data_IF_942449719133
#
_entry.id   IF_942449719133
#
_cell.length_a   1.000
_cell.length_b   1.000
_cell.length_c   1.000
_cell.angle_alpha   90.00
_cell.angle_beta   90.00
_cell.angle_gamma   90.00
#
_symmetry.space_group_name_H-M   'P 1'
#
loop_
_entity.id
_entity.type
_entity.pdbx_description
1 polymer ?
#
# COMPACT_ATOMS: atom_id res chain seq x y z
N UNK A 1 -20.36 -0.15 -4.84
CA UNK A 1 -20.41 0.62 -5.36
C UNK A 1 -19.41 1.41 -3.84
N UNK A 2 -18.41 1.44 -3.45
CA UNK A 2 -17.45 1.83 -2.42
C UNK A 2 -16.67 2.95 -3.18
N UNK A 3 -16.79 4.44 -3.25
CA UNK A 3 -15.93 5.33 -3.67
C UNK A 3 -15.25 5.91 -2.49
N UNK A 4 -15.33 4.97 -1.39
CA UNK A 4 -14.44 5.98 0.13
C UNK A 4 -13.62 4.69 0.82
N UNK A 5 -13.35 3.78 0.04
CA UNK A 5 -12.07 2.92 0.91
C UNK A 5 -11.24 2.09 -0.21
N UNK A 6 -9.86 1.70 0.32
CA UNK A 6 -9.22 0.90 -0.57
C UNK A 6 -9.71 -0.52 -0.93
N UNK A 7 -10.33 -0.59 -1.78
CA UNK A 7 -10.76 -2.51 -2.25
C UNK A 7 -9.84 -3.35 -1.52
N UNK A 8 -10.05 -3.58 -0.88
CA UNK A 8 -9.05 -5.08 0.03
C UNK A 8 -8.86 -6.60 -1.08
N UNK A 9 -10.61 -6.44 -2.04
CA UNK A 9 -10.68 -7.57 -2.91
C UNK A 9 -9.17 -7.41 -4.16
N UNK A 10 -9.57 -6.21 -4.62
CA UNK A 10 -8.83 -5.68 -5.82
C UNK A 10 -7.18 -5.83 -5.54
N UNK A 11 -6.99 -5.57 -3.72
CA UNK A 11 -5.49 -5.58 -3.57
C UNK A 11 -5.00 -6.63 -3.28
N UNK A 12 -5.94 -8.31 -2.86
CA UNK A 12 -5.94 -9.74 -2.82
C UNK A 12 -5.58 -10.39 -4.30
N UNK A 13 -6.09 -9.95 -5.59
CA UNK A 13 -6.51 -9.90 -6.80
C UNK A 13 -5.38 -9.56 -7.75
N UNK A 14 -4.15 -8.89 -7.18
CA UNK A 14 -3.07 -8.06 -7.68
C UNK A 14 -1.90 -9.53 -7.92
N UNK A 15 -1.49 -9.94 -9.03
CA UNK A 15 -0.75 -11.27 -9.13
C UNK A 15 0.58 -11.09 -8.22
N UNK A 16 0.93 -10.53 -7.01
CA UNK A 16 1.94 -9.75 -6.10
C UNK A 16 3.48 -10.75 -6.67
N UNK A 17 2.88 -12.28 -6.75
CA UNK A 17 4.07 -12.98 -6.25
C UNK A 17 5.19 -12.96 -7.88
N UNK A 18 4.38 -12.18 -9.08
CA UNK A 18 4.93 -12.24 -10.04
C UNK A 18 5.91 -10.82 -10.08
N UNK A 19 5.78 -10.26 -9.06
CA UNK A 19 5.91 -8.90 -9.49
C UNK A 19 7.51 -8.29 -8.89
N UNK A 20 8.44 -8.03 -9.36
CA UNK A 20 9.89 -7.33 -8.86
C UNK A 20 9.65 -6.15 -7.80
N UNK A 21 10.17 -6.76 -6.56
CA UNK A 21 10.46 -5.56 -5.74
C UNK A 21 11.83 -5.28 -5.70
N UNK A 22 12.16 -3.86 -4.80
CA UNK A 22 13.32 -3.20 -4.79
C UNK A 22 14.74 -3.72 -4.34
N UNK A 23 13.81 -5.06 -3.05
CA UNK A 23 15.56 -5.52 -2.55
C UNK A 23 14.85 -7.00 -2.76
N UNK A 24 16.03 -8.04 -3.43
CA UNK A 24 15.43 -9.08 -3.66
C UNK A 24 15.33 -10.28 -2.74
N UNK A 25 16.16 -9.41 -1.47
CA UNK A 25 15.66 -10.00 0.20
C UNK A 25 14.17 -10.10 0.92
N UNK A 26 13.58 -9.54 0.28
CA UNK A 26 12.14 -8.74 0.95
C UNK A 26 11.09 -9.73 -0.37
N UNK A 27 10.46 -10.58 0.93
CA UNK A 27 9.57 -10.77 0.31
C UNK A 27 7.76 -10.01 -0.31
N UNK A 28 7.83 -9.65 -1.65
CA UNK A 28 6.95 -9.15 -1.98
C UNK A 28 5.27 -9.49 -2.30
N UNK A 29 5.23 -10.28 -1.56
CA UNK A 29 4.08 -10.33 -0.58
C UNK A 29 3.83 -9.62 0.56
N UNK A 30 4.34 -9.34 1.33
CA UNK A 30 4.29 -8.22 2.49
C UNK A 30 4.30 -7.28 2.02
N UNK A 31 3.84 -6.58 1.06
CA UNK A 31 3.34 -5.85 0.28
C UNK A 31 1.56 -5.36 0.60
N UNK A 32 1.22 -6.53 -0.19
CA UNK A 32 -0.45 -6.64 0.39
C UNK A 32 -1.06 -6.65 2.09
N UNK A 33 0.50 -7.11 2.50
CA UNK A 33 -0.81 -7.28 4.19
C UNK A 33 -0.14 -6.23 4.60
N UNK A 34 1.22 -5.65 4.58
CA UNK A 34 1.09 -3.82 4.98
C UNK A 34 0.07 -3.05 4.39
N UNK A 35 0.01 -2.96 3.17
CA UNK A 35 -1.03 -2.24 2.51
C UNK A 35 -2.68 -2.70 3.12
N UNK A 36 -3.14 -3.56 3.82
CA UNK A 36 -4.10 -4.06 4.48
C UNK A 36 -4.31 -3.65 5.41
N UNK A 37 -3.18 -3.74 6.48
CA UNK A 37 -2.67 -3.28 7.62
C UNK A 37 -2.98 -1.62 7.81
N UNK A 38 -2.84 -1.03 6.69
CA UNK A 38 -2.41 0.31 6.74
C UNK A 38 -4.55 0.65 6.83
N UNK A 39 -4.71 0.26 5.63
CA UNK A 39 -6.80 0.34 5.26
C UNK A 39 -7.02 0.02 6.82
N UNK A 40 -6.84 -1.14 7.56
CA UNK A 40 -7.64 -2.09 8.55
C UNK A 40 -7.36 -0.68 9.78
N UNK A 41 -5.95 -0.34 10.10
CA UNK A 41 -5.76 0.90 11.06
C UNK A 41 -5.81 2.08 10.83
N UNK A 42 -6.52 2.40 9.86
CA UNK A 42 -6.71 3.72 9.31
C UNK A 42 -5.87 4.92 10.03
N UNK A 43 -6.52 5.86 10.89
CA UNK A 43 -5.84 6.78 11.75
C UNK A 43 -4.60 6.07 12.93
N UNK A 44 -4.60 4.80 13.59
CA UNK A 44 -3.80 3.99 14.47
C UNK A 44 -2.87 3.84 13.71
N UNK A 45 -2.76 3.69 12.56
CA UNK A 45 -2.19 3.11 11.63
C UNK A 45 0.09 4.15 12.01
N UNK A 46 1.01 2.51 12.40
CA UNK A 46 2.08 3.35 12.67
C UNK A 46 3.31 3.19 12.08
N UNK A 47 4.42 3.38 11.82
CA UNK A 47 5.54 3.78 11.40
C UNK A 47 5.87 2.16 10.77
N UNK A 48 5.37 1.39 11.88
CA UNK A 48 6.55 -0.46 11.55
C UNK A 48 5.35 -0.51 10.36
N UNK A 49 4.20 -0.80 10.18
CA UNK A 49 3.67 -1.21 9.14
C UNK A 49 3.66 -0.79 7.32
N UNK A 50 4.95 0.81 7.29
CA UNK A 50 4.97 1.04 6.47
C UNK A 50 6.59 0.52 5.96
N UNK A 51 7.00 -0.21 6.95
CA UNK A 51 8.04 -0.62 6.90
C UNK A 51 8.59 -1.76 5.39
N UNK A 52 7.38 -2.57 5.19
CA UNK A 52 7.43 -3.40 4.14
C UNK A 52 7.81 -2.76 2.96
N UNK A 53 6.75 -1.80 2.75
CA UNK A 53 6.80 -0.82 1.64
C UNK A 53 7.67 -0.01 1.48
N UNK A 54 8.55 0.49 2.42
CA UNK A 54 9.85 0.98 2.35
C UNK A 54 10.46 0.29 1.67
N UNK A 55 10.90 -1.06 2.45
CA UNK A 55 11.38 -1.99 1.94
C UNK A 55 11.69 -2.77 0.46
N UNK A 56 9.93 -3.11 -0.23
CA UNK A 56 9.65 -3.82 -1.02
C UNK A 56 9.64 -2.28 -2.35
N UNK A 57 9.42 -1.40 -1.89
CA UNK A 57 9.05 -0.42 -3.41
C UNK A 57 9.79 0.57 -3.37
N UNK A 58 10.96 0.93 -2.44
CA UNK A 58 11.47 1.99 -2.58
C UNK A 58 12.56 1.64 -3.50
N UNK A 59 13.51 1.46 -4.57
CA UNK A 59 15.25 1.02 -4.92
C UNK A 59 16.01 1.80 -4.91
N UNK A 60 17.00 1.96 -3.73
CA UNK A 60 17.86 3.38 -3.79
C UNK A 60 18.99 3.53 -4.83
N UNK A 61 18.56 2.95 -6.55
CA UNK A 61 19.13 3.18 -7.30
C UNK A 61 18.28 3.99 -8.04
N UNK A 62 17.08 4.56 -7.81
CA UNK A 62 16.23 5.34 -8.89
C UNK A 62 15.45 4.32 -9.85
N UNK A 63 15.56 2.96 -9.60
CA UNK A 63 14.54 2.54 -10.37
C UNK A 63 13.41 2.29 -9.65
N UNK A 64 12.16 2.02 -10.29
CA UNK A 64 10.96 2.19 -9.89
C UNK A 64 10.75 0.27 -10.43
N UNK A 65 10.51 -0.75 -8.99
CA UNK A 65 10.25 -2.07 -9.17
C UNK A 65 8.80 -1.90 -9.45
N UNK A 66 8.62 -3.03 -10.16
CA UNK A 66 6.93 -3.39 -11.13
C UNK A 66 5.88 -3.05 -9.66
N UNK A 67 6.72 -4.16 -8.41
CA UNK A 67 5.32 -3.79 -7.11
C UNK A 67 4.98 -2.56 -7.03
N UNK A 68 6.16 -1.27 -6.94
CA UNK A 68 5.46 -0.02 -6.73
C UNK A 68 4.56 0.27 -7.27
N UNK A 69 4.77 0.30 -8.83
CA UNK A 69 3.93 0.88 -10.06
C UNK A 69 2.55 0.02 -9.35
N UNK A 70 2.24 -0.92 -8.91
CA UNK A 70 1.42 -2.25 -8.78
C UNK A 70 0.45 -1.77 -7.60
N UNK A 71 1.54 -0.91 -6.79
CA UNK A 71 0.95 -0.07 -5.49
C UNK A 71 -0.04 0.62 -5.56
N UNK A 72 0.71 2.28 -6.52
CA UNK A 72 0.54 3.52 -6.21
C UNK A 72 -1.30 3.62 -6.18
N UNK A 73 -2.04 2.85 -6.83
CA UNK A 73 -3.48 2.77 -6.55
C UNK A 73 -3.94 2.74 -5.19
N UNK A 74 -3.20 1.74 -4.72
CA UNK A 74 -3.81 1.54 -3.20
C UNK A 74 -3.69 2.50 -2.10
N UNK A 75 -2.05 3.20 -2.62
CA UNK A 75 -1.37 4.57 -1.95
C UNK A 75 -2.44 5.89 -1.98
N UNK A 76 -2.50 5.62 -3.39
CA UNK A 76 -3.60 6.95 -3.60
C UNK A 76 -5.08 7.23 -2.81
N UNK A 77 -5.77 5.85 -2.85
CA UNK A 77 -6.45 5.36 -1.93
C UNK A 77 -7.09 5.56 -0.75
N UNK A 78 -6.10 5.07 -0.31
CA UNK A 78 -5.49 5.39 1.44
C UNK A 78 -5.05 6.57 1.54
N UNK A 79 -4.93 7.48 1.08
CA UNK A 79 -4.52 8.98 1.09
C UNK A 79 -5.91 9.86 0.87
N UNK A 80 -6.38 9.33 0.02
CA UNK A 80 -7.55 10.25 -0.08
C UNK A 80 -8.71 10.11 1.17
N UNK A 81 -8.93 8.56 1.50
CA UNK A 81 -9.79 8.29 2.67
C UNK A 81 -9.01 9.13 3.91
N UNK A 82 -8.15 9.42 3.88
CA UNK A 82 -7.63 9.91 5.55
C UNK A 82 -8.20 11.50 5.54
N UNK A 83 -8.34 12.25 3.93
CA UNK A 83 -8.90 13.79 3.58
C UNK A 83 -10.34 13.62 4.19
N UNK A 84 -11.48 12.74 3.89
CA UNK A 84 -12.56 12.76 4.49
C UNK A 84 -13.03 13.47 5.31
N UNK A 85 -12.27 12.02 6.06
CA UNK A 85 -12.50 11.79 7.14
C UNK A 85 -11.93 13.12 8.76
N UNK A 86 -11.11 13.99 8.11
CA UNK A 86 -11.19 15.20 8.37
C UNK A 86 -12.13 16.23 7.87
N UNK A 87 -12.70 16.23 6.96
CA UNK A 87 -13.56 16.86 6.45
C UNK A 87 -14.94 17.26 7.11
N UNK A 88 -15.07 15.98 7.72
CA UNK A 88 -16.72 15.53 8.38
C UNK A 88 -16.85 15.84 9.84
N UNK A 89 -15.88 17.05 10.04
CA UNK A 89 -16.19 17.50 11.82
C UNK A 89 -15.99 18.89 11.72
N UNK A 90 -16.64 19.93 11.34
CA UNK A 90 -16.52 21.11 10.73
C UNK A 90 -18.38 21.53 10.41
#
# INVERSE_FOLDING_TARGET
MDVTGMSLEALDAVPWDRLESALPRHPVEEVPRALRRLALAGGAATEEYCYPLYSCLIAGNGRVPSAATAALPFVVALAATRRQARESTS
#
